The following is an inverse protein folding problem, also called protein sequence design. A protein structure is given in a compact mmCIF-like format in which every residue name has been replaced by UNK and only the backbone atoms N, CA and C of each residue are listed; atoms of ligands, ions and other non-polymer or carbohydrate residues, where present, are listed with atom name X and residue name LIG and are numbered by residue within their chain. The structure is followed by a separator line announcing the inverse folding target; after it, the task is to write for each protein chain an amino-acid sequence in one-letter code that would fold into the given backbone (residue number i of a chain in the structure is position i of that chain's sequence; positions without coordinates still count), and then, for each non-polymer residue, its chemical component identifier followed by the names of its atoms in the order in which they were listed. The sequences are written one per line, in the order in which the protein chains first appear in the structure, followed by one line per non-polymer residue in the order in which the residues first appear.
data_IF_710013330384
#
_entry.id   IF_710013330384
#
_cell.length_a   1.000
_cell.length_b   1.000
_cell.length_c   1.000
_cell.angle_alpha   90.00
_cell.angle_beta   90.00
_cell.angle_gamma   90.00
#
_symmetry.space_group_name_H-M   'P 1'
#
loop_
_entity.id
_entity.type
_entity.pdbx_description
1 polymer ?
#
# COMPACT_ATOMS: atom_id res chain seq x y z
N UNK A 1 -7.35 11.57 -3.03
CA UNK A 1 -6.10 11.40 -2.59
C UNK A 1 -5.16 10.00 -3.35
N UNK A 2 -4.02 10.69 -3.71
CA UNK A 2 -3.30 9.05 -4.10
C UNK A 2 -2.61 8.74 -3.05
N UNK A 3 -1.99 8.02 -2.76
CA UNK A 3 -0.97 6.82 -1.92
C UNK A 3 -0.85 5.62 -2.07
N UNK A 4 0.43 5.02 -2.05
CA UNK A 4 1.44 4.33 -2.23
C UNK A 4 1.62 3.61 -1.09
N UNK A 5 1.49 2.39 -0.92
CA UNK A 5 2.38 1.68 -0.21
C UNK A 5 3.38 0.51 -0.68
N UNK A 6 4.02 0.39 0.36
CA UNK A 6 5.09 -0.26 -0.28
C UNK A 6 5.73 -1.56 0.62
N UNK A 7 6.07 -2.47 0.73
CA UNK A 7 6.90 -3.44 1.42
C UNK A 7 8.29 -3.02 2.54
N UNK A 8 8.01 -2.69 3.78
CA UNK A 8 9.41 -2.32 4.33
C UNK A 8 10.55 -3.78 4.48
N UNK A 9 11.43 -3.62 4.19
CA UNK A 9 12.32 -4.55 4.00
C UNK A 9 12.49 -5.56 5.04
N UNK A 10 12.31 -5.12 6.35
CA UNK A 10 12.10 -5.31 7.79
C UNK A 10 10.58 -5.43 8.71
N UNK A 11 10.13 -5.02 7.67
CA UNK A 11 8.39 -4.24 8.48
C UNK A 11 7.26 -4.42 7.98
N UNK A 12 6.18 -4.28 7.53
CA UNK A 12 4.84 -4.29 7.49
C UNK A 12 5.08 -4.10 5.93
N UNK A 13 4.37 -5.09 5.62
CA UNK A 13 3.75 -5.13 4.31
C UNK A 13 3.21 -4.25 3.54
N UNK A 14 3.09 -4.22 2.44
CA UNK A 14 2.00 -3.03 1.27
C UNK A 14 0.74 -3.11 2.16
N UNK A 15 0.37 -4.26 2.03
CA UNK A 15 -1.23 -4.75 2.09
C UNK A 15 -1.61 -4.78 3.65
N UNK A 16 -1.17 -4.87 4.53
CA UNK A 16 -0.68 -4.74 6.11
C UNK A 16 -1.01 -3.05 5.96
N UNK A 17 0.11 -1.88 5.66
CA UNK A 17 -0.10 -0.68 5.78
C UNK A 17 -1.87 0.04 4.65
N UNK A 18 -2.17 -0.65 4.10
CA UNK A 18 -3.17 -0.42 3.53
C UNK A 18 -4.34 -0.85 4.31
N UNK A 19 -4.59 -2.14 4.99
CA UNK A 19 -4.86 -2.59 5.65
C UNK A 19 -5.79 -1.53 7.02
N UNK A 20 -4.68 -1.41 7.42
CA UNK A 20 -4.65 -0.40 8.65
C UNK A 20 -5.49 1.27 8.21
N UNK A 21 -4.97 1.55 7.04
CA UNK A 21 -5.84 2.61 6.56
C UNK A 21 -7.10 2.51 6.28
N UNK A 22 -7.26 1.72 5.50
CA UNK A 22 -9.29 1.10 5.37
C UNK A 22 -9.43 1.06 7.05
N UNK A 23 -9.12 0.78 7.93
CA UNK A 23 -9.82 -0.11 9.37
C UNK A 23 -9.89 1.87 9.73
N UNK A 24 -9.04 2.58 9.91
CA UNK A 24 -8.99 3.36 10.33
C UNK A 24 -9.57 4.48 9.69
N UNK A 25 -10.02 4.21 8.48
CA UNK A 25 -10.84 5.76 7.43
C UNK A 25 -12.43 4.97 7.45
N UNK A 26 -13.00 4.43 7.94
CA UNK A 26 -14.57 3.88 8.19
C UNK A 26 -15.14 4.90 6.98
N UNK A 27 -16.20 4.32 5.97
CA UNK A 27 -16.98 5.43 5.04
C UNK A 27 -15.93 5.81 4.12
N UNK A 28 -14.73 5.65 4.00
CA UNK A 28 -14.39 6.52 3.08
C UNK A 28 -14.45 4.98 1.57
N UNK A 29 -14.44 5.77 0.42
CA UNK A 29 -14.57 4.86 -0.63
C UNK A 29 -12.93 5.18 -0.98
N UNK A 30 -12.29 3.64 -1.72
CA UNK A 30 -10.79 3.79 -2.06
C UNK A 30 -10.75 2.78 -3.57
N UNK A 31 -10.13 3.22 -4.16
CA UNK A 31 -9.72 2.35 -5.86
C UNK A 31 -8.09 2.15 -6.05
N UNK A 32 -8.03 0.74 -5.93
CA UNK A 32 -6.37 0.38 -6.51
C UNK A 32 -6.79 0.61 -8.04
N UNK A 33 -5.41 1.39 -8.16
CA UNK A 33 -5.50 2.30 -9.49
C UNK A 33 -4.15 1.44 -9.59
N UNK A 34 -3.02 0.91 -9.22
CA UNK A 34 -1.89 0.10 -9.58
C UNK A 34 -1.53 -1.05 -8.35
N UNK A 35 -1.02 -1.86 -9.20
CA UNK A 35 -0.07 -2.72 -8.91
C UNK A 35 1.25 -3.59 -9.28
N UNK A 36 2.19 -3.42 -8.32
CA UNK A 36 3.41 -4.29 -8.87
C UNK A 36 3.99 -5.08 -7.75
N UNK A 37 4.78 -6.07 -8.31
CA UNK A 37 5.97 -6.86 -7.64
C UNK A 37 6.41 -7.22 -8.20
N UNK A 38 7.78 -6.81 -7.78
CA UNK A 38 8.91 -7.08 -8.45
C UNK A 38 10.18 -6.25 -7.04
N UNK A 39 10.97 -7.42 -7.09
CA UNK A 39 12.51 -6.94 -7.11
C UNK A 39 13.55 -7.90 -7.14
N UNK A 40 14.32 -7.75 -8.69
CA UNK A 40 15.37 -8.62 -8.87
C UNK A 40 16.46 -7.73 -8.27
N UNK A 41 17.46 -8.83 -6.96
CA UNK A 41 18.44 -8.33 -6.23
C UNK A 41 19.38 -9.66 -6.22
N UNK A 42 20.25 -9.49 -6.88
CA UNK A 42 21.76 -10.16 -6.40
C UNK A 42 21.71 -11.39 -7.38
N UNK A 43 20.78 -11.72 -8.28
CA UNK A 43 19.87 -13.08 -8.65
C UNK A 43 18.64 -13.64 -7.60
N UNK A 44 18.28 -13.29 -7.32
CA UNK A 44 17.27 -13.58 -6.13
C UNK A 44 16.24 -12.68 -6.26
N UNK A 45 14.83 -13.50 -7.05
CA UNK A 45 13.34 -13.01 -6.85
C UNK A 45 13.11 -11.99 -5.31
N UNK A 46 13.08 -11.28 -4.68
CA UNK A 46 12.72 -10.28 -3.59
C UNK A 46 11.10 -9.85 -3.90
N UNK A 47 10.18 -10.96 -3.31
CA UNK A 47 8.81 -10.31 -3.45
C UNK A 47 9.24 -8.53 -2.63
N UNK A 48 8.84 -7.31 -3.66
CA UNK A 48 8.82 -5.96 -3.32
C UNK A 48 6.82 -5.58 -3.88
N UNK A 49 6.18 -5.61 -2.83
CA UNK A 49 4.98 -5.36 -3.49
C UNK A 49 4.90 -3.73 -3.42
N UNK A 50 4.29 -3.11 -4.08
CA UNK A 50 3.74 -2.02 -4.52
C UNK A 50 2.26 -1.62 -4.72
N UNK A 51 1.57 -0.53 -4.10
CA UNK A 51 0.17 -0.52 -4.38
C UNK A 51 -0.47 0.35 -4.09
N UNK A 52 -0.83 1.10 -5.18
CA UNK A 52 -1.17 2.51 -5.39
C UNK A 52 -2.65 2.72 -5.41
N UNK A 53 -3.04 3.29 -4.45
CA UNK A 53 -4.68 3.48 -4.22
C UNK A 53 -5.00 4.95 -4.29
N UNK A 54 -6.13 4.97 -4.70
CA UNK A 54 -6.70 6.51 -5.12
C UNK A 54 -8.05 6.35 -4.18
N UNK A 55 -7.90 7.21 -2.76
CA UNK A 55 -8.58 7.79 -1.74
C UNK A 55 -9.40 8.88 -2.21
N UNK A 56 -11.15 8.87 -1.67
CA UNK A 56 -11.77 9.22 -2.02
C UNK A 56 -11.77 10.39 -0.84
N UNK A 57 -12.92 11.59 -1.08
CA UNK A 57 -12.39 12.67 0.00
C UNK A 57 -12.61 12.08 1.65
N UNK A 58 -12.03 12.50 2.03
CA UNK A 58 -12.17 12.79 3.85
C UNK A 58 -11.38 11.55 4.45
N UNK A 59 -10.23 11.14 3.32
CA UNK A 59 -9.16 10.47 3.98
C UNK A 59 -8.55 11.15 4.69
N UNK A 60 -7.54 10.16 6.17
CA UNK A 60 -6.76 10.65 6.94
C UNK A 60 -5.54 9.45 6.74
N UNK A 61 -4.26 9.80 7.18
CA UNK A 61 -3.21 9.12 7.09
C UNK A 61 -3.02 8.38 8.82
N UNK A 62 -3.42 6.88 8.56
CA UNK A 62 -3.15 6.39 9.69
C UNK A 62 -1.80 6.52 10.67
N UNK A 63 -1.17 6.83 11.46
CA UNK A 63 -0.27 6.95 12.55
C UNK A 63 0.68 6.13 12.69
#
# INVERSE_FOLDING_TARGET
MLKEYRDDFLGEKAFEKLNKDIDANPGVGFEIVGYTQTAFVNGMHIPLTAILVKWGNFFKESE
#
